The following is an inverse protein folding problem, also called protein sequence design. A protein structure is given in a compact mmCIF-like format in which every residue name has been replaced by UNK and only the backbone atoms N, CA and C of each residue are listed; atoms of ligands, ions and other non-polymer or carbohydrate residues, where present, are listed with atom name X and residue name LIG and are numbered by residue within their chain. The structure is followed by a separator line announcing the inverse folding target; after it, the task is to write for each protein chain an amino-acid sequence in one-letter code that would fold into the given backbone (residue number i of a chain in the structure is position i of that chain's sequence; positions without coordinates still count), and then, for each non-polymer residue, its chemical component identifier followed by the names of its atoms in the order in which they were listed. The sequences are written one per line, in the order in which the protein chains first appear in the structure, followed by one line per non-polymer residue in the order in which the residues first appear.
data_IF_496597592171
#
_entry.id   IF_496597592171
#
_cell.length_a   1.000
_cell.length_b   1.000
_cell.length_c   1.000
_cell.angle_alpha   90.00
_cell.angle_beta   90.00
_cell.angle_gamma   90.00
#
_symmetry.space_group_name_H-M   'P 1'
#
loop_
_entity.id
_entity.type
_entity.pdbx_description
1 polymer ?
#
# COMPACT_ATOMS: atom_id res chain seq x y z
N UNK A 1 9.55 16.11 -12.01
CA UNK A 1 10.14 14.65 -11.90
C UNK A 1 11.47 14.77 -11.39
N UNK A 2 12.44 14.55 -10.66
CA UNK A 2 13.29 14.50 -10.45
C UNK A 2 14.35 13.42 -11.48
N UNK A 3 15.50 14.15 -11.95
CA UNK A 3 16.39 13.29 -13.06
C UNK A 3 17.20 12.17 -12.84
N UNK A 4 17.45 11.37 -13.77
CA UNK A 4 18.64 10.06 -13.54
C UNK A 4 19.54 10.69 -12.86
N UNK A 5 20.78 11.53 -12.86
CA UNK A 5 21.07 12.15 -12.38
C UNK A 5 21.04 13.00 -10.78
N UNK A 6 19.88 12.84 -10.71
CA UNK A 6 19.16 13.29 -8.61
C UNK A 6 19.92 12.71 -7.71
N UNK A 7 20.33 13.32 -6.50
CA UNK A 7 21.13 12.55 -5.65
C UNK A 7 19.96 12.53 -4.15
N UNK A 8 20.27 11.71 -3.74
CA UNK A 8 20.86 10.02 -3.59
C UNK A 8 20.53 9.10 -4.57
N UNK A 9 21.67 8.28 -5.03
CA UNK A 9 21.16 7.10 -5.61
C UNK A 9 21.91 6.03 -5.19
N UNK A 10 20.86 4.73 -4.98
CA UNK A 10 21.29 3.59 -5.35
C UNK A 10 21.26 2.62 -6.28
N UNK A 11 22.79 2.27 -6.91
CA UNK A 11 22.73 1.62 -8.08
C UNK A 11 22.72 0.03 -7.81
N UNK A 12 21.69 -0.53 -8.12
CA UNK A 12 21.63 -2.20 -8.32
C UNK A 12 22.19 -2.86 -9.71
N UNK A 13 22.21 -2.28 -10.68
CA UNK A 13 22.70 -3.27 -11.92
C UNK A 13 24.27 -1.31 -12.44
N UNK A 14 25.06 -2.12 -12.69
CA UNK A 14 25.87 -1.27 -13.16
C UNK A 14 26.28 -2.09 -14.24
N UNK A 15 26.84 -1.75 -15.21
CA UNK A 15 27.37 -2.38 -16.64
C UNK A 15 27.20 -3.52 -16.91
N UNK A 16 25.31 -3.43 -16.60
CA UNK A 16 24.77 -5.13 -16.51
C UNK A 16 25.52 -6.13 -15.59
N UNK A 17 26.31 -5.31 -14.58
CA UNK A 17 26.50 -6.63 -13.55
C UNK A 17 25.47 -6.41 -12.63
N UNK A 18 25.11 -7.40 -12.05
CA UNK A 18 24.32 -7.09 -10.34
C UNK A 18 25.06 -6.12 -9.15
N UNK A 19 24.90 -5.49 -8.53
CA UNK A 19 25.24 -4.89 -7.13
C UNK A 19 24.52 -4.99 -6.42
N UNK A 20 23.31 -5.31 -5.97
CA UNK A 20 22.68 -5.61 -5.17
C UNK A 20 22.76 -7.37 -4.76
N UNK A 21 22.56 -7.39 -3.25
CA UNK A 21 22.85 -8.64 -3.47
C UNK A 21 21.30 -10.21 -2.68
N UNK A 22 20.43 -8.75 -2.55
CA UNK A 22 18.74 -9.60 -3.32
C UNK A 22 18.30 -9.33 -4.82
N UNK A 23 19.62 -8.61 -5.31
CA UNK A 23 18.89 -8.80 -7.13
C UNK A 23 18.72 -10.40 -7.63
N UNK A 24 17.98 -10.07 -8.57
CA UNK A 24 17.73 -11.54 -9.18
C UNK A 24 17.84 -11.30 -10.55
N UNK A 25 19.05 -11.07 -11.32
CA UNK A 25 18.99 -10.59 -12.69
C UNK A 25 20.26 -11.60 -13.08
N UNK A 26 19.85 -12.15 -13.85
CA UNK A 26 20.84 -12.62 -15.41
C UNK A 26 20.76 -12.39 -16.58
N UNK A 27 22.20 -11.77 -16.91
CA UNK A 27 22.29 -11.23 -17.85
C UNK A 27 22.05 -12.21 -19.33
N UNK A 28 21.49 -11.66 -20.22
CA UNK A 28 20.99 -12.69 -21.56
C UNK A 28 21.38 -11.59 -22.37
N UNK A 29 21.73 -12.07 -23.55
CA UNK A 29 21.59 -11.18 -25.30
C UNK A 29 20.18 -11.14 -25.78
N UNK A 30 19.46 -10.12 -24.96
CA UNK A 30 18.18 -10.79 -25.65
C UNK A 30 17.31 -9.45 -25.40
N UNK A 31 16.15 -8.88 -26.70
CA UNK A 31 15.34 -7.81 -26.29
C UNK A 31 14.58 -7.74 -25.11
N UNK A 32 14.65 -8.34 -24.61
CA UNK A 32 13.93 -8.54 -22.96
C UNK A 32 15.07 -8.66 -22.03
N UNK A 33 15.34 -7.43 -20.99
CA UNK A 33 15.80 -7.68 -19.67
C UNK A 33 14.82 -7.75 -18.49
N UNK A 34 15.21 -9.24 -17.74
CA UNK A 34 14.26 -9.43 -16.51
C UNK A 34 14.84 -9.10 -15.08
N UNK A 35 15.06 -8.38 -14.34
CA UNK A 35 15.37 -8.71 -13.06
C UNK A 35 14.02 -8.23 -11.85
N UNK A 36 14.48 -9.18 -10.62
CA UNK A 36 14.12 -8.24 -9.47
C UNK A 36 14.87 -8.29 -8.59
N UNK A 37 13.74 -7.72 -7.75
CA UNK A 37 14.89 -6.95 -6.35
C UNK A 37 14.14 -7.17 -4.87
N UNK A 38 14.56 -7.09 -4.11
CA UNK A 38 14.02 -6.36 -3.05
C UNK A 38 13.54 -5.57 -2.29
N UNK A 39 12.11 -4.79 -2.42
CA UNK A 39 11.49 -3.79 -2.82
C UNK A 39 12.25 -2.95 -1.48
N UNK A 40 12.79 -1.21 -1.92
CA UNK A 40 13.34 -0.55 -1.21
C UNK A 40 12.95 0.01 0.07
N UNK A 41 13.98 -0.85 1.37
CA UNK A 41 13.38 -0.07 2.83
C UNK A 41 13.76 1.40 2.51
N UNK A 42 12.71 2.50 2.83
CA UNK A 42 12.48 3.94 2.58
C UNK A 42 13.62 4.48 3.85
N UNK A 43 14.42 5.31 3.06
CA UNK A 43 15.25 5.94 3.91
C UNK A 43 14.41 6.54 4.81
N UNK A 44 14.38 7.45 6.26
CA UNK A 44 13.55 7.70 6.92
C UNK A 44 13.15 9.08 5.99
N UNK A 45 14.12 9.61 5.54
CA UNK A 45 13.89 10.93 4.75
C UNK A 45 13.52 10.84 3.19
N UNK A 46 12.97 9.55 2.56
CA UNK A 46 12.52 9.53 1.48
C UNK A 46 11.51 8.56 1.26
N UNK A 47 10.19 9.25 1.38
CA UNK A 47 9.07 8.67 1.11
C UNK A 47 8.21 7.99 -0.29
N UNK A 48 8.94 8.86 -1.30
CA UNK A 48 8.85 8.56 -2.74
C UNK A 48 10.36 7.78 -3.22
N UNK A 49 10.20 6.97 -4.15
CA UNK A 49 11.63 6.82 -4.98
C UNK A 49 11.29 5.90 -6.52
N UNK A 50 12.20 7.18 -7.23
CA UNK A 50 11.96 6.68 -8.79
C UNK A 50 13.65 5.26 -8.92
N UNK A 51 12.60 4.61 -9.85
CA UNK A 51 13.56 3.67 -10.91
C UNK A 51 13.85 4.02 -12.13
N UNK A 52 15.33 4.16 -11.97
CA UNK A 52 15.82 4.72 -13.13
C UNK A 52 16.64 3.63 -14.30
N UNK A 53 16.35 3.64 -15.52
CA UNK A 53 17.43 2.04 -16.65
C UNK A 53 17.68 2.80 -17.53
N UNK A 54 19.25 2.72 -17.77
CA UNK A 54 19.77 3.15 -18.81
C UNK A 54 19.98 1.75 -19.96
N UNK A 55 18.58 1.52 -20.75
CA UNK A 55 19.13 0.30 -21.39
C UNK A 55 19.45 0.89 -23.01
N UNK A 56 20.42 -0.21 -23.22
CA UNK A 56 21.06 -0.02 -24.80
C UNK A 56 20.28 -1.17 -25.60
N UNK A 57 19.91 -1.24 -26.67
CA UNK A 57 19.48 -1.71 -27.77
C UNK A 57 20.49 -2.00 -28.63
N UNK A 58 21.15 -3.31 -29.38
CA UNK A 58 22.03 -3.45 -30.24
C UNK A 58 21.16 -4.44 -31.06
N UNK A 59 21.54 -4.00 -32.99
CA UNK A 59 21.61 -4.98 -33.76
C UNK A 59 21.85 -6.55 -33.36
N UNK A 60 21.16 -7.48 -33.61
CA UNK A 60 21.44 -8.94 -32.90
C UNK A 60 22.32 -9.28 -33.79
N UNK A 61 23.37 -10.06 -33.21
CA UNK A 61 24.55 -11.17 -34.12
C UNK A 61 25.62 -10.34 -34.17
N UNK A 62 25.80 -8.92 -33.57
CA UNK A 62 27.03 -8.05 -33.65
C UNK A 62 27.82 -8.70 -32.50
N UNK A 63 28.97 -9.48 -32.65
CA UNK A 63 30.01 -9.65 -31.60
C UNK A 63 30.71 -8.54 -30.81
N UNK A 64 30.97 -6.97 -31.29
CA UNK A 64 31.27 -5.94 -30.94
C UNK A 64 30.41 -4.87 -30.45
N UNK A 65 29.52 -5.29 -30.24
CA UNK A 65 28.13 -4.14 -30.04
C UNK A 65 28.86 -4.11 -28.39
N UNK A 66 27.82 -3.48 -27.70
CA UNK A 66 27.55 -3.08 -26.35
C UNK A 66 26.53 -4.22 -25.62
N UNK A 67 26.01 -4.74 -26.81
CA UNK A 67 25.08 -5.69 -26.00
C UNK A 67 26.20 -7.05 -25.60
N UNK A 68 26.98 -7.70 -26.60
CA UNK A 68 27.84 -8.94 -26.69
C UNK A 68 28.79 -8.47 -25.32
N UNK A 69 28.89 -7.66 -24.57
CA UNK A 69 30.56 -7.24 -23.76
C UNK A 69 29.54 -7.94 -22.14
N UNK A 70 28.32 -8.01 -22.00
CA UNK A 70 27.46 -8.26 -20.83
C UNK A 70 27.99 -8.01 -19.58
N UNK A 71 28.35 -8.94 -18.28
CA UNK A 71 28.53 -8.04 -17.12
C UNK A 71 30.49 -8.42 -17.08
N UNK A 72 31.10 -7.23 -17.17
CA UNK A 72 32.80 -7.26 -16.94
C UNK A 72 32.87 -6.94 -15.66
N UNK A 73 33.86 -8.27 -14.80
CA UNK A 73 34.06 -7.63 -13.58
C UNK A 73 35.18 -6.75 -13.62
N UNK A 74 35.00 -5.38 -13.49
CA UNK A 74 36.52 -4.76 -13.71
C UNK A 74 37.68 -5.07 -12.93
N UNK A 75 38.14 -6.44 -13.67
CA UNK A 75 39.62 -6.70 -13.35
C UNK A 75 40.51 -6.54 -13.60
N UNK A 76 40.18 -6.20 -15.21
CA UNK A 76 41.21 -5.92 -16.30
C UNK A 76 41.61 -4.54 -16.65
N UNK A 77 42.48 -3.49 -16.56
CA UNK A 77 43.03 -2.88 -16.75
C UNK A 77 42.99 -2.65 -18.69
N UNK A 78 41.82 -2.23 -18.76
CA UNK A 78 42.13 -2.36 -20.03
C UNK A 78 40.99 -1.07 -20.53
N UNK A 79 41.56 -0.02 -20.93
CA UNK A 79 41.54 1.33 -21.94
C UNK A 79 40.22 0.65 -22.86
N UNK A 80 39.08 1.02 -22.82
CA UNK A 80 38.08 0.80 -23.86
C UNK A 80 38.60 1.44 -25.09
N UNK A 81 39.13 0.07 -25.89
CA UNK A 81 38.97 0.85 -27.52
C UNK A 81 37.69 1.45 -27.92
N UNK A 82 37.71 2.42 -28.12
CA UNK A 82 36.37 3.59 -29.36
C UNK A 82 36.22 2.65 -29.94
N UNK A 83 36.19 1.94 -30.20
CA UNK A 83 35.12 0.99 -31.21
C UNK A 83 34.29 2.47 -32.07
N UNK A 84 34.69 2.84 -33.03
CA UNK A 84 34.30 3.97 -33.79
C UNK A 84 33.09 2.65 -34.25
N UNK A 85 31.94 2.88 -32.90
CA UNK A 85 31.10 2.08 -33.54
C UNK A 85 30.55 2.47 -34.68
N UNK A 86 30.72 1.03 -36.12
CA UNK A 86 30.06 1.00 -37.00
C UNK A 86 28.70 0.71 -36.69
N UNK A 87 28.40 0.19 -35.88
CA UNK A 87 27.17 -1.21 -35.24
C UNK A 87 26.35 0.32 -34.39
N UNK A 88 24.82 0.59 -35.19
CA UNK A 88 24.09 1.93 -34.64
C UNK A 88 23.07 1.07 -33.17
N UNK A 89 24.17 1.25 -32.11
CA UNK A 89 23.47 0.80 -30.57
C UNK A 89 22.50 2.31 -30.27
N UNK A 90 21.83 2.11 -29.84
CA UNK A 90 20.71 2.94 -29.26
C UNK A 90 20.52 2.59 -27.75
N UNK A 91 20.77 3.79 -27.07
CA UNK A 91 20.69 3.94 -25.42
C UNK A 91 19.47 4.97 -25.29
N UNK A 92 18.89 4.44 -23.84
CA UNK A 92 17.46 5.59 -23.22
C UNK A 92 17.47 4.89 -22.46
N UNK A 93 17.23 6.46 -21.58
CA UNK A 93 17.14 6.25 -20.12
C UNK A 93 15.35 6.12 -19.84
N UNK A 94 15.12 5.34 -18.86
CA UNK A 94 13.82 4.78 -18.78
C UNK A 94 13.85 5.33 -17.19
N UNK A 95 12.87 5.50 -16.91
CA UNK A 95 12.18 5.89 -15.45
C UNK A 95 10.46 5.34 -14.85
N UNK A 96 10.35 4.21 -13.78
CA UNK A 96 9.16 4.47 -13.24
C UNK A 96 9.09 4.83 -11.75
N UNK A 97 8.21 5.82 -11.59
CA UNK A 97 7.69 6.08 -10.23
C UNK A 97 6.68 7.35 -10.13
N UNK A 98 6.54 7.80 -9.26
CA UNK A 98 6.98 7.43 -8.04
C UNK A 98 6.03 6.08 -7.19
N UNK A 99 7.51 5.15 -6.32
CA UNK A 99 7.19 3.93 -5.58
C UNK A 99 6.75 3.98 -4.36
N UNK A 100 5.61 3.94 -4.24
CA UNK A 100 5.28 4.57 -2.76
C UNK A 100 5.29 2.91 -1.82
N UNK A 101 5.88 2.98 -0.66
CA UNK A 101 5.47 1.80 0.29
C UNK A 101 4.47 2.71 0.94
N UNK A 102 3.01 1.15 0.54
CA UNK A 102 1.60 1.54 1.42
C UNK A 102 2.28 0.59 2.48
N UNK A 103 2.31 1.04 3.67
CA UNK A 103 2.00 0.62 5.04
C UNK A 103 0.55 -0.91 4.67
N UNK A 104 1.52 -2.07 4.12
CA UNK A 104 0.34 -2.94 4.59
C UNK A 104 -0.54 -3.19 5.92
N UNK A 105 -1.03 -2.56 6.33
CA UNK A 105 -2.47 -2.81 7.07
C UNK A 105 -2.44 -4.31 6.68
N UNK A 106 -2.00 -4.80 7.90
CA UNK A 106 -2.15 -6.56 7.82
C UNK A 106 -3.75 -6.66 7.88
N UNK A 107 -4.18 -6.92 6.65
CA UNK A 107 -5.59 -7.51 6.24
C UNK A 107 -5.91 -8.94 6.52
N UNK A 108 -5.16 -9.09 7.84
CA UNK A 108 -5.54 -10.72 8.71
C UNK A 108 -6.78 -9.62 9.68
N UNK A 109 -8.15 -9.94 9.28
CA UNK A 109 -9.02 -9.76 9.84
C UNK A 109 -9.11 -9.24 11.13
N UNK A 110 -9.08 -8.17 11.91
CA UNK A 110 -9.50 -7.63 12.64
C UNK A 110 -9.78 -5.67 12.72
N UNK A 111 -11.16 -5.68 12.15
CA UNK A 111 -12.06 -4.35 12.67
C UNK A 111 -11.28 -3.86 14.15
N UNK A 112 -10.98 -2.50 13.96
CA UNK A 112 -11.29 -1.47 14.78
C UNK A 112 -10.49 -1.84 16.40
N UNK A 113 -9.18 -2.40 16.21
CA UNK A 113 -8.22 -2.56 17.73
C UNK A 113 -7.77 -1.77 18.93
N UNK A 114 -8.97 -0.41 18.95
CA UNK A 114 -8.83 0.79 19.90
C UNK A 114 -10.03 0.78 20.73
N UNK A 115 -11.17 -0.49 20.40
CA UNK A 115 -12.78 -0.20 20.35
C UNK A 115 -12.50 -1.20 21.79
N UNK A 116 -12.07 -1.89 22.48
CA UNK A 116 -12.27 -3.63 22.83
C UNK A 116 -13.02 -2.89 24.40
N UNK A 117 -13.06 -1.84 25.31
CA UNK A 117 -13.51 -1.09 26.39
C UNK A 117 -14.69 -0.47 25.68
N UNK A 118 -14.77 0.35 24.58
CA UNK A 118 -15.76 1.28 24.49
C UNK A 118 -16.80 0.52 23.73
N UNK A 119 -16.66 -0.63 22.92
CA UNK A 119 -17.79 -1.19 22.21
C UNK A 119 -18.41 -2.45 23.23
N UNK A 120 -17.92 -2.82 24.27
CA UNK A 120 -18.48 -3.42 25.11
C UNK A 120 -19.58 -2.72 25.95
N UNK A 121 -19.09 -1.37 26.67
CA UNK A 121 -19.32 -0.62 27.46
C UNK A 121 -20.79 0.30 26.70
N UNK A 122 -20.82 0.58 25.52
CA UNK A 122 -21.97 0.72 24.71
C UNK A 122 -23.10 -0.19 24.29
N UNK A 123 -22.81 -1.28 24.09
CA UNK A 123 -23.73 -2.51 24.05
C UNK A 123 -24.28 -2.65 25.54
N UNK A 124 -23.88 -2.77 26.51
CA UNK A 124 -24.09 -3.08 27.94
C UNK A 124 -25.16 -1.86 28.17
N UNK A 125 -24.54 -0.25 27.81
CA UNK A 125 -25.54 1.13 28.28
C UNK A 125 -26.40 1.02 27.06
N UNK A 126 -26.53 1.17 25.99
CA UNK A 126 -27.62 0.58 25.19
C UNK A 126 -29.15 -0.36 25.69
N UNK A 127 -28.56 -0.90 25.89
CA UNK A 127 -29.28 -2.27 26.96
C UNK A 127 -30.05 -1.89 28.14
N UNK A 128 -29.45 -1.90 28.89
CA UNK A 128 -29.67 -1.24 30.03
C UNK A 128 -30.74 -0.03 29.96
N UNK A 129 -30.39 0.88 29.08
CA UNK A 129 -31.21 1.65 28.94
C UNK A 129 -32.51 1.88 27.87
N UNK A 130 -32.04 1.18 26.65
CA UNK A 130 -33.82 0.53 26.46
C UNK A 130 -34.20 0.08 27.63
N UNK A 131 -34.11 -1.32 28.34
CA UNK A 131 -34.96 -1.73 29.10
C UNK A 131 -35.39 -0.45 30.46
N UNK A 132 -34.88 0.35 30.75
CA UNK A 132 -35.42 1.46 31.49
C UNK A 132 -36.36 1.80 30.68
N UNK A 133 -35.94 2.61 29.86
CA UNK A 133 -37.40 3.04 28.66
C UNK A 133 -38.67 2.58 28.80
N UNK A 134 -38.20 0.93 28.40
CA UNK A 134 -39.35 0.34 28.00
C UNK A 134 -40.58 0.59 29.25
N UNK A 135 -40.34 -0.41 30.62
CA UNK A 135 -40.52 0.08 32.00
C UNK A 135 -41.09 1.07 32.05
N UNK A 136 -40.74 2.67 32.22
CA UNK A 136 -41.43 3.34 32.12
C UNK A 136 -42.41 3.92 31.03
N UNK A 137 -42.07 3.60 29.51
CA UNK A 137 -43.46 3.34 29.01
C UNK A 137 -44.89 2.56 29.23
N UNK A 138 -44.36 1.37 29.90
CA UNK A 138 -45.26 0.30 30.68
C UNK A 138 -46.18 0.66 31.66
N UNK A 139 -45.02 1.67 32.87
CA UNK A 139 -45.82 2.26 34.21
C UNK A 139 -46.19 3.32 33.38
N UNK A 140 -46.63 4.01 32.74
CA UNK A 140 -47.21 5.44 32.14
C UNK A 140 -48.32 5.12 31.56
N UNK A 141 -48.24 3.94 30.71
CA UNK A 141 -49.87 3.04 29.98
C UNK A 141 -50.20 2.51 31.47
N UNK A 142 -49.86 1.91 32.48
CA UNK A 142 -50.56 1.34 33.37
C UNK A 142 -50.98 2.35 34.39
N UNK A 143 -50.64 3.32 34.31
CA UNK A 143 -50.90 4.71 34.85
C UNK A 143 -52.42 5.12 34.64
N UNK A 144 -52.16 5.15 33.04
CA UNK A 144 -53.19 5.96 32.30
C UNK A 144 -54.68 5.24 32.20
N UNK A 145 -54.45 3.76 32.16
CA UNK A 145 -55.33 3.21 31.92
C UNK A 145 -56.10 2.46 33.52
N UNK A 146 -55.66 2.79 34.65
CA UNK A 146 -56.09 3.03 35.92
C UNK A 146 -56.70 4.32 35.74
N UNK A 147 -56.07 5.28 35.40
CA UNK A 147 -56.61 6.84 35.77
C UNK A 147 -58.11 6.43 34.96
N UNK A 148 -57.88 6.07 33.47
CA UNK A 148 -59.49 6.15 32.83
C UNK A 148 -60.59 5.09 33.08
N UNK A 149 -59.98 4.30 34.23
CA UNK A 149 -61.06 3.40 35.08
C UNK A 149 -61.81 3.90 36.31
N UNK A 150 -60.44 4.89 36.65
CA UNK A 150 -61.29 5.70 37.97
C UNK A 150 -61.76 6.58 37.84
N UNK A 151 -61.57 7.10 36.41
CA UNK A 151 -62.56 8.38 35.66
C UNK A 151 -63.97 7.92 35.61
N UNK A 152 -63.72 6.47 34.76
CA UNK A 152 -65.30 5.78 34.35
C UNK A 152 -65.93 5.55 35.17
N UNK A 153 -65.10 4.85 36.30
CA UNK A 153 -66.06 4.77 37.31
C UNK A 153 -66.43 6.20 38.28
N UNK A 154 -65.76 7.10 38.36
CA UNK A 154 -66.33 8.44 38.70
C UNK A 154 -67.78 8.99 37.92
N UNK A 155 -67.72 9.13 36.60
CA UNK A 155 -68.98 8.81 35.47
C UNK A 155 -69.68 8.08 36.03
N UNK A 156 -69.84 7.19 36.25
CA UNK A 156 -70.85 6.39 36.57
C UNK A 156 -71.70 6.38 38.08
N UNK A 157 -70.89 6.72 39.03
CA UNK A 157 -71.51 7.34 40.56
C UNK A 157 -72.44 8.47 40.41
N UNK A 158 -71.99 9.29 39.46
CA UNK A 158 -72.88 11.22 39.51
C UNK A 158 -74.05 11.01 38.51
N UNK A 159 -74.38 9.57 38.32
CA UNK A 159 -76.00 9.35 37.05
C UNK A 159 -77.05 9.09 38.47
N UNK A 160 -76.70 8.40 39.61
CA UNK A 160 -77.47 8.56 40.70
C UNK A 160 -77.02 8.86 41.97
N UNK A 161 -77.17 9.93 41.59
CA UNK A 161 -78.25 11.00 43.25
C UNK A 161 -78.74 11.96 42.45
#
# INVERSE_FOLDING_TARGET
TEGYDSKPQYVFINNSCGQDDTLKYDFKESGVQRFSLAAFRFLPDFKEVYLHCRVVACPGGQSDSRCAVGCKNSGGSGRRRRAATLVRDIEQDLALGPIKLTDRQESSAQAASSGSMITMVTIVAGVLGFLVLCLVIAIVIIYKRKQSHTNGAKLLVQQEA
#
